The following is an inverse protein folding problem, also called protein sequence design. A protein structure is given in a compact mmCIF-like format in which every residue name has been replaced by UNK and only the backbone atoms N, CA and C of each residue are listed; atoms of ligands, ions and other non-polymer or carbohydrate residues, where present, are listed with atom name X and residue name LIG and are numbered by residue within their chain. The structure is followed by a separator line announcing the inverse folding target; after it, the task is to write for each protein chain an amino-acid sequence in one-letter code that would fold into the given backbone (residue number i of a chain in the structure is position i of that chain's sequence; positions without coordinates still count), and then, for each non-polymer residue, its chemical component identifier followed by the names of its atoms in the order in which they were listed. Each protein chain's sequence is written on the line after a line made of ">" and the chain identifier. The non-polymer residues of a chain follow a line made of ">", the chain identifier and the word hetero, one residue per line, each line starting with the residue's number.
data_IF_716548465540
#
_entry.id   IF_716548465540
#
_cell.length_a   1.000
_cell.length_b   1.000
_cell.length_c   1.000
_cell.angle_alpha   90.00
_cell.angle_beta   90.00
_cell.angle_gamma   90.00
#
_symmetry.space_group_name_H-M   'P 1'
#
loop_
_entity.id
_entity.type
_entity.pdbx_description
1 polymer ?
#
# COMPACT_ATOMS: atom_id res chain seq x y z
N UNK A 1 15.67 -19.65 -7.17
CA UNK A 1 13.64 -19.08 -7.08
C UNK A 1 13.06 -18.50 -7.94
N UNK A 2 11.92 -18.66 -8.65
CA UNK A 2 11.51 -17.65 -9.96
C UNK A 2 11.12 -16.57 -9.20
N UNK A 3 11.84 -15.23 -9.92
CA UNK A 3 11.23 -13.90 -9.52
C UNK A 3 9.68 -13.96 -9.42
N UNK A 4 9.51 -13.18 -8.40
CA UNK A 4 7.51 -13.16 -8.60
C UNK A 4 7.68 -12.06 -9.97
N UNK A 5 7.22 -12.80 -11.08
CA UNK A 5 6.40 -11.97 -12.48
C UNK A 5 6.22 -10.39 -12.29
N UNK A 6 6.35 -9.38 -13.06
CA UNK A 6 6.19 -7.86 -13.06
C UNK A 6 5.16 -7.85 -12.54
N UNK A 7 3.72 -8.83 -12.90
CA UNK A 7 2.46 -8.83 -12.51
C UNK A 7 2.33 -8.70 -11.13
N UNK A 8 3.50 -9.27 -10.21
CA UNK A 8 3.34 -9.59 -9.22
C UNK A 8 3.63 -8.08 -8.20
N UNK A 9 4.50 -7.11 -8.69
CA UNK A 9 5.23 -6.20 -8.49
C UNK A 9 4.53 -4.55 -8.84
N UNK A 10 2.98 -4.87 -9.03
CA UNK A 10 2.10 -3.45 -8.95
C UNK A 10 2.67 -2.41 -7.98
N UNK A 11 2.96 -1.47 -8.51
CA UNK A 11 3.15 0.13 -7.75
C UNK A 11 1.85 0.16 -6.70
N UNK A 12 1.77 0.44 -5.08
CA UNK A 12 0.58 0.77 -4.66
C UNK A 12 -0.27 2.04 -4.97
N UNK A 13 0.34 2.80 -5.73
CA UNK A 13 0.25 3.80 -6.91
C UNK A 13 -0.97 3.94 -7.56
N UNK A 14 -0.06 2.15 -9.14
CA UNK A 14 -1.19 1.62 -9.76
C UNK A 14 -1.78 1.25 -9.29
N UNK A 15 -2.23 0.30 -8.03
CA UNK A 15 -3.58 -0.25 -7.56
C UNK A 15 -4.40 0.98 -7.32
N UNK A 16 -3.99 1.62 -6.80
CA UNK A 16 -4.94 2.93 -6.35
C UNK A 16 -5.26 3.66 -7.92
N UNK A 17 -4.61 3.88 -8.62
CA UNK A 17 -5.37 4.41 -9.84
C UNK A 17 -6.24 3.54 -10.68
N UNK A 18 -6.16 2.32 -10.21
CA UNK A 18 -7.39 1.18 -10.76
C UNK A 18 -8.30 1.14 -10.13
N UNK A 19 -8.64 2.05 -8.93
CA UNK A 19 -9.78 1.63 -8.13
C UNK A 19 -10.79 2.65 -8.41
N UNK A 20 -11.98 2.73 -8.90
CA UNK A 20 -13.32 3.56 -9.21
C UNK A 20 -12.97 4.11 -7.76
N UNK A 21 -13.57 5.84 -8.45
CA UNK A 21 -14.16 6.72 -7.69
C UNK A 21 -12.85 7.22 -6.64
N UNK A 22 -11.64 6.66 -6.89
CA UNK A 22 -10.28 7.56 -6.32
C UNK A 22 -10.07 8.10 -7.19
N UNK A 23 -8.87 9.56 -6.46
CA UNK A 23 -7.81 9.80 -7.46
C UNK A 23 -7.02 9.97 -6.66
N UNK A 24 -5.48 9.38 -6.53
CA UNK A 24 -4.05 9.61 -6.02
C UNK A 24 -4.06 10.83 -6.87
N UNK A 25 -3.53 12.09 -5.68
CA UNK A 25 -2.83 13.55 -6.23
C UNK A 25 -1.02 13.39 -6.23
N UNK A 26 -0.32 13.99 -6.88
CA UNK A 26 1.05 14.08 -6.53
C UNK A 26 1.70 14.10 -5.41
N UNK A 27 1.06 14.59 -4.82
CA UNK A 27 2.10 14.57 -3.06
C UNK A 27 1.47 13.71 -2.40
N UNK A 28 0.81 12.24 -3.04
CA UNK A 28 0.40 11.50 -1.99
C UNK A 28 -0.86 11.07 -1.72
N UNK A 29 -1.52 12.04 -1.61
CA UNK A 29 -3.45 12.12 -1.25
C UNK A 29 -3.84 11.90 -1.70
N UNK A 30 -4.90 10.52 -1.32
CA UNK A 30 -5.81 10.05 -1.56
C UNK A 30 -7.34 10.79 -1.72
N UNK A 31 -7.70 11.33 -2.56
CA UNK A 31 -9.51 11.41 -2.81
C UNK A 31 -10.01 10.39 -3.16
N UNK A 32 -11.46 10.77 -2.15
CA UNK A 32 -12.77 9.76 -2.75
C UNK A 32 -14.03 10.64 -3.01
N UNK A 33 -14.43 9.78 -4.34
CA UNK A 33 -15.45 10.81 -5.14
C UNK A 33 -16.83 10.39 -4.45
N UNK A 34 -17.28 11.10 -4.29
CA UNK A 34 -18.60 10.29 -3.15
C UNK A 34 -20.25 11.42 -4.55
N UNK A 35 -20.85 10.53 -5.11
CA UNK A 35 -22.11 11.40 -6.13
C UNK A 35 -22.64 11.55 -5.17
N UNK A 36 -22.83 12.59 -5.64
CA UNK A 36 -24.43 14.07 -5.50
C UNK A 36 -25.55 13.71 -6.43
N UNK A 37 -26.74 13.46 -5.96
CA UNK A 37 -28.06 13.03 -6.55
C UNK A 37 -28.91 14.43 -6.24
N UNK A 38 -29.17 15.09 -7.06
CA UNK A 38 -30.49 15.71 -6.71
C UNK A 38 -31.39 15.03 -6.49
N UNK A 39 -32.72 15.81 -5.54
CA UNK A 39 -34.07 14.80 -5.52
C UNK A 39 -34.68 16.41 -5.38
N UNK A 40 -35.33 16.14 -6.50
CA UNK A 40 -36.76 17.10 -5.83
C UNK A 40 -37.82 16.49 -4.90
N UNK A 41 -38.22 17.50 -3.82
CA UNK A 41 -38.99 17.04 -2.93
C UNK A 41 -40.89 16.54 -4.06
N UNK A 42 -40.87 15.57 -3.55
CA UNK A 42 -42.02 14.96 -4.22
C UNK A 42 -43.49 15.52 -4.34
N UNK A 43 -43.96 15.53 -5.36
CA UNK A 43 -45.28 16.16 -5.45
C UNK A 43 -46.79 15.45 -4.43
N UNK A 44 -46.40 15.44 -3.20
CA UNK A 44 -47.35 14.44 -2.50
C UNK A 44 -47.97 15.18 -1.17
N UNK A 45 -48.00 16.86 -1.97
CA UNK A 45 -48.69 17.38 -0.48
C UNK A 45 -50.04 18.50 -1.56
N UNK A 46 -51.28 17.74 -1.54
CA UNK A 46 -52.51 17.94 -1.53
C UNK A 46 -52.50 19.08 -0.05
N UNK A 47 -52.68 20.18 -0.64
CA UNK A 47 -52.22 20.93 0.59
C UNK A 47 -51.82 22.73 0.47
N UNK A 48 -52.57 23.51 0.08
CA UNK A 48 -52.42 25.05 0.22
C UNK A 48 -51.61 25.42 0.45
N UNK A 49 -50.08 25.87 -0.12
CA UNK A 49 -49.79 26.76 0.70
C UNK A 49 -48.45 27.50 -0.03
N UNK A 50 -48.94 28.69 -0.61
CA UNK A 50 -48.16 29.64 -1.57
C UNK A 50 -46.86 29.90 -1.20
N UNK A 51 -45.77 29.11 -0.71
CA UNK A 51 -44.58 29.70 -0.48
C UNK A 51 -43.75 28.85 -1.99
N UNK A 52 -43.23 29.28 -3.19
CA UNK A 52 -42.47 28.67 -3.75
C UNK A 52 -41.07 29.15 -3.53
N UNK A 53 -40.66 28.35 -2.54
CA UNK A 53 -39.20 27.95 -2.49
C UNK A 53 -38.72 26.44 -3.31
N UNK A 54 -38.86 25.94 -4.38
CA UNK A 54 -38.18 24.93 -5.04
C UNK A 54 -37.05 24.79 -4.44
N UNK A 55 -36.81 24.19 -2.79
CA UNK A 55 -35.58 23.79 -2.73
C UNK A 55 -35.11 22.20 -3.13
N UNK A 56 -33.85 22.53 -3.67
CA UNK A 56 -33.40 21.59 -4.70
C UNK A 56 -32.71 20.60 -2.94
N UNK A 57 -32.95 19.65 -2.91
CA UNK A 57 -32.15 18.55 -1.89
C UNK A 57 -31.20 17.82 -2.86
N UNK A 58 -30.20 18.30 -2.32
CA UNK A 58 -28.76 17.40 -2.57
C UNK A 58 -28.57 16.57 -1.51
N UNK A 59 -28.44 15.25 -1.92
CA UNK A 59 -28.20 13.74 -1.37
C UNK A 59 -26.81 13.01 -1.49
N UNK A 60 -26.10 12.94 -0.57
CA UNK A 60 -24.82 11.86 -1.32
C UNK A 60 -25.34 10.56 -1.06
N UNK A 61 -24.75 9.96 -2.40
CA UNK A 61 -25.45 8.40 -1.95
C UNK A 61 -24.12 7.73 -2.60
N UNK A 62 -23.79 6.85 -1.77
CA UNK A 62 -22.62 5.67 -2.62
C UNK A 62 -23.31 4.66 -2.95
N UNK A 63 -23.83 4.60 -3.93
CA UNK A 63 -24.68 3.57 -4.95
C UNK A 63 -23.98 2.16 -4.97
N UNK A 64 -24.58 1.19 -4.04
CA UNK A 64 -23.88 -0.37 -4.08
C UNK A 64 -22.23 -0.16 -2.78
N UNK A 65 -22.40 0.78 -2.12
CA UNK A 65 -21.33 1.36 -1.33
C UNK A 65 -19.80 1.08 -2.44
N UNK A 66 -20.07 1.71 -3.33
CA UNK A 66 -18.21 1.74 -4.55
C UNK A 66 -17.48 2.23 -4.37
N UNK A 67 -17.61 3.97 -3.52
CA UNK A 67 -16.73 4.47 -3.04
C UNK A 67 -16.22 3.72 -1.62
N UNK A 68 -16.64 3.23 -0.83
CA UNK A 68 -16.57 2.75 0.43
C UNK A 68 -15.84 1.29 0.21
N UNK A 69 -16.19 0.73 -0.81
CA UNK A 69 -15.34 -0.50 -0.83
C UNK A 69 -13.91 -0.13 -1.51
N UNK A 70 -13.46 0.64 -2.73
CA UNK A 70 -12.54 1.10 -2.70
C UNK A 70 -11.87 1.46 -1.85
N UNK A 71 -11.89 2.47 -1.05
CA UNK A 71 -11.58 3.35 -0.23
C UNK A 71 -11.10 1.65 1.03
N UNK A 72 -11.84 0.55 1.13
CA UNK A 72 -11.71 0.20 2.20
C UNK A 72 -10.36 -1.09 1.77
N UNK A 73 -10.19 -1.06 0.22
CA UNK A 73 -8.73 -1.73 -0.40
C UNK A 73 -7.74 -0.96 -0.36
N UNK A 74 -7.93 0.16 0.03
CA UNK A 74 -6.96 1.02 -0.21
C UNK A 74 -6.25 1.04 1.17
N UNK A 75 -7.06 1.26 2.76
CA UNK A 75 -6.70 0.97 3.90
C UNK A 75 -5.99 -0.43 3.94
N UNK A 76 -6.45 -1.39 3.08
CA UNK A 76 -6.10 -2.64 3.52
C UNK A 76 -4.43 -2.73 2.73
N UNK A 77 -4.28 -2.44 1.24
CA UNK A 77 -2.89 -2.10 0.82
C UNK A 77 -2.19 -1.42 2.10
N UNK A 78 -2.31 0.00 2.60
CA UNK A 78 -1.68 0.89 3.96
C UNK A 78 -1.58 -0.52 4.76
N UNK A 79 -2.53 -1.06 5.36
CA UNK A 79 -1.86 -1.58 6.66
C UNK A 79 -1.04 -2.64 6.11
N UNK A 80 -1.29 -3.28 5.00
CA UNK A 80 -0.31 -4.35 4.73
C UNK A 80 0.78 -3.67 4.63
N UNK A 81 1.74 -2.80 3.67
CA UNK A 81 2.57 -2.33 3.87
C UNK A 81 3.21 -1.86 5.80
N UNK A 82 2.68 -1.26 5.95
CA UNK A 82 2.56 -1.03 7.82
C UNK A 82 3.46 -1.65 8.34
N UNK A 83 2.62 -3.14 8.10
CA UNK A 83 2.79 -4.54 9.15
C UNK A 83 4.08 -5.65 8.22
N UNK A 84 4.61 -4.96 6.70
CA UNK A 84 5.88 -5.77 6.24
C UNK A 84 6.61 -4.83 6.68
N UNK A 85 6.72 -3.59 6.81
CA UNK A 85 8.03 -2.66 6.90
C UNK A 85 8.29 -3.04 8.63
N UNK A 86 7.09 -2.78 9.09
CA UNK A 86 7.19 -3.24 10.82
C UNK A 86 7.99 -4.82 10.98
N UNK A 87 7.55 -5.67 10.39
CA UNK A 87 8.31 -6.71 10.71
C UNK A 87 9.54 -7.07 10.37
N UNK A 88 10.13 -6.53 9.59
CA UNK A 88 11.38 -5.97 9.21
C UNK A 88 12.28 -5.11 10.12
N UNK A 89 11.73 -3.95 10.51
CA UNK A 89 12.35 -3.34 11.44
C UNK A 89 12.53 -4.34 12.65
N UNK A 90 11.14 -5.15 13.01
CA UNK A 90 11.37 -6.12 14.23
C UNK A 90 12.34 -7.03 14.25
N UNK A 91 12.45 -7.89 13.12
CA UNK A 91 13.44 -8.61 12.72
C UNK A 91 14.81 -8.11 13.45
N UNK A 92 15.47 -7.16 12.61
CA UNK A 92 16.37 -6.40 12.56
C UNK A 92 16.56 -5.75 14.52
N UNK A 93 15.92 -5.62 15.09
CA UNK A 93 15.64 -5.23 16.02
C UNK A 93 16.02 -6.74 16.90
N UNK A 94 15.10 -7.29 17.02
CA UNK A 94 15.54 -8.78 17.37
C UNK A 94 17.09 -9.18 17.32
N UNK A 95 17.42 -9.12 16.02
CA UNK A 95 19.06 -9.45 15.68
C UNK A 95 19.63 -8.35 16.12
N UNK A 96 19.77 -7.19 16.43
CA UNK A 96 20.47 -6.42 17.24
C UNK A 96 20.64 -6.54 19.04
N UNK A 97 19.04 -6.56 19.64
CA UNK A 97 19.19 -7.16 20.83
C UNK A 97 20.43 -8.84 21.19
N UNK A 98 20.07 -9.71 20.23
CA UNK A 98 21.04 -11.11 20.47
C UNK A 98 22.64 -10.73 20.41
N UNK A 99 23.19 -9.60 19.50
CA UNK A 99 24.36 -9.30 19.70
C UNK A 99 24.73 -8.44 20.71
N UNK A 100 23.72 -7.55 21.34
CA UNK A 100 23.72 -6.68 22.38
C UNK A 100 24.17 -7.26 24.03
N UNK A 101 23.30 -8.91 23.94
CA UNK A 101 22.85 -9.46 25.37
C UNK A 101 24.25 -10.99 25.18
N UNK A 102 24.89 -10.84 24.09
CA UNK A 102 26.27 -11.77 23.93
C UNK A 102 27.11 -10.83 23.99
N UNK A 103 27.90 -10.85 24.68
CA UNK A 103 28.89 -9.90 25.27
C UNK A 103 30.31 -10.03 24.30
N UNK A 104 30.61 -10.99 23.64
CA UNK A 104 31.13 -11.84 22.79
C UNK A 104 31.41 -12.81 21.72
N UNK A 105 30.27 -12.33 20.90
CA UNK A 105 30.22 -13.62 20.07
C UNK A 105 31.08 -12.93 18.36
N UNK A 106 31.75 -13.73 18.55
CA UNK A 106 32.83 -13.31 17.48
C UNK A 106 31.99 -12.78 16.86
N UNK A 107 32.44 -11.68 15.37
CA UNK A 107 31.37 -11.13 14.08
C UNK A 107 31.63 -11.79 13.48
N UNK A 108 32.64 -12.84 12.94
CA UNK A 108 32.54 -14.05 12.21
C UNK A 108 31.13 -15.40 12.66
N UNK A 109 30.59 -15.45 13.68
CA UNK A 109 29.69 -16.52 14.26
C UNK A 109 28.39 -15.43 14.02
N UNK A 110 28.27 -14.34 13.92
CA UNK A 110 27.21 -13.28 13.68
C UNK A 110 26.59 -13.48 12.15
N UNK A 111 28.16 -13.49 11.20
CA UNK A 111 27.73 -13.59 9.52
C UNK A 111 26.89 -14.64 9.51
N UNK A 112 25.79 -14.99 9.46
CA UNK A 112 25.16 -15.50 8.46
C UNK A 112 25.55 -14.98 6.83
N UNK A 113 26.68 -16.05 6.23
CA UNK A 113 26.75 -15.85 5.10
C UNK A 113 25.23 -15.09 4.41
N UNK A 114 25.50 -14.21 3.65
CA UNK A 114 24.38 -13.96 2.65
C UNK A 114 24.46 -14.77 1.40
N UNK A 115 22.98 -15.67 1.29
CA UNK A 115 23.22 -16.89 0.83
C UNK A 115 23.71 -16.34 -0.61
N UNK A 116 24.60 -17.34 -0.87
CA UNK A 116 25.11 -16.67 -2.27
C UNK A 116 24.41 -16.55 -3.57
N UNK A 117 23.30 -17.07 -3.42
CA UNK A 117 21.69 -16.80 -4.39
C UNK A 117 21.50 -15.14 -4.23
N UNK A 118 21.18 -14.44 -3.21
CA UNK A 118 21.30 -13.14 -2.60
C UNK A 118 22.42 -12.08 -3.14
N UNK A 119 23.44 -12.33 -2.56
CA UNK A 119 24.89 -11.96 -2.85
C UNK A 119 24.65 -11.56 -4.39
N UNK A 120 24.55 -12.55 -5.18
CA UNK A 120 24.24 -12.12 -6.94
C UNK A 120 23.41 -11.53 -6.84
N UNK A 121 21.98 -11.35 -6.27
CA UNK A 121 20.62 -10.16 -6.47
C UNK A 121 21.32 -9.25 -6.49
N UNK A 122 21.87 -8.51 -5.21
CA UNK A 122 22.30 -7.90 -4.48
C UNK A 122 22.86 -7.04 -5.51
N UNK A 123 23.90 -7.85 -5.59
CA UNK A 123 24.95 -7.17 -6.95
C UNK A 123 24.47 -6.41 -8.44
N UNK A 124 23.46 -7.19 -8.79
CA UNK A 124 21.99 -7.05 -9.65
C UNK A 124 21.35 -5.96 -9.66
N UNK A 125 20.97 -5.93 -8.12
CA UNK A 125 19.87 -5.13 -8.05
C UNK A 125 20.96 -3.46 -7.95
N UNK A 126 22.27 -3.74 -7.53
CA UNK A 126 22.77 -2.03 -7.64
C UNK A 126 23.36 -1.66 -8.38
N UNK A 127 23.39 -2.72 -10.04
CA UNK A 127 24.12 -2.42 -10.69
C UNK A 127 25.43 -2.76 -11.04
N UNK A 128 25.99 -2.85 -10.36
CA UNK A 128 27.11 -4.04 -9.97
C UNK A 128 27.44 -5.26 -10.52
N UNK A 129 26.55 -5.92 -11.50
CA UNK A 129 27.18 -7.11 -11.85
C UNK A 129 27.69 -7.17 -13.36
N UNK A 130 28.78 -7.69 -13.19
CA UNK A 130 29.77 -7.64 -14.63
C UNK A 130 30.98 -6.75 -13.79
N UNK A 131 30.78 -5.80 -12.92
CA UNK A 131 31.81 -5.45 -12.50
C UNK A 131 32.75 -6.08 -11.30
N UNK A 132 32.14 -6.33 -10.58
CA UNK A 132 32.00 -7.27 -9.23
C UNK A 132 31.55 -8.53 -9.76
N UNK A 133 32.21 -9.42 -8.89
CA UNK A 133 32.00 -11.34 -8.48
C UNK A 133 31.99 -11.15 -7.61
N UNK A 134 30.77 -11.80 -7.12
CA UNK A 134 30.58 -12.21 -5.32
C UNK A 134 31.22 -13.20 -4.75
N UNK A 135 31.77 -13.22 -4.01
CA UNK A 135 32.44 -14.56 -2.88
C UNK A 135 31.64 -15.61 -2.88
N UNK A 136 31.27 -16.44 -3.51
CA UNK A 136 30.90 -17.53 -3.34
C UNK A 136 31.20 -18.71 -2.31
N UNK A 137 31.13 -19.15 -1.10
CA UNK A 137 32.07 -19.65 -0.15
C UNK A 137 30.99 -21.24 -0.38
N UNK A 138 32.58 -22.26 -0.32
CA UNK A 138 32.23 -23.74 -0.63
C UNK A 138 32.26 -24.37 -2.01
N UNK A 139 33.13 -23.83 -3.07
CA UNK A 139 33.63 -24.07 -4.12
C UNK A 139 35.27 -24.56 -3.83
#
# INVERSE_FOLDING_TARGET
>A
MARLPRECRLSVEEKIHNLRRLELLQDGNVLACFPVVRRTPGNEAVGDSDDDQDDVIFEVCDTDHETARSLHKVLQLIAFHELKESSIVIELAMWKSRIDVAMSVPRADCRVAIPDPAKSLIMKYGGFAGFLKPVIEGA
#
